data_IF_282524957353
#
_entry.id   IF_282524957353
#
_cell.length_a   1.000
_cell.length_b   1.000
_cell.length_c   1.000
_cell.angle_alpha   90.00
_cell.angle_beta   90.00
_cell.angle_gamma   90.00
#
_symmetry.space_group_name_H-M   'P 1'
#
loop_
_entity.id
_entity.type
_entity.pdbx_description
1 polymer ?
#
# COMPACT_ATOMS: atom_id res chain seq x y z
N UNK A 1 11.72 59.06 -29.44
CA UNK A 1 11.87 58.92 -28.10
C UNK A 1 10.51 58.12 -27.93
N UNK A 2 10.04 57.05 -27.64
CA UNK A 2 8.54 56.06 -27.36
C UNK A 2 9.31 54.93 -26.54
N UNK A 3 8.29 54.85 -25.60
CA UNK A 3 8.83 54.26 -24.22
C UNK A 3 8.71 52.12 -24.26
N UNK A 4 10.22 52.11 -23.52
CA UNK A 4 9.45 51.14 -22.30
C UNK A 4 9.11 49.96 -22.82
N UNK A 5 10.37 48.83 -23.35
CA UNK A 5 9.85 47.34 -23.50
C UNK A 5 9.71 46.62 -21.98
N UNK A 6 9.18 46.68 -21.31
CA UNK A 6 8.51 45.99 -20.18
C UNK A 6 9.27 44.65 -20.27
N UNK A 7 10.38 43.93 -19.63
CA UNK A 7 10.48 42.62 -19.82
C UNK A 7 9.75 41.90 -19.03
N UNK A 8 8.83 41.12 -19.67
CA UNK A 8 8.33 39.96 -18.61
C UNK A 8 9.05 38.88 -18.48
N UNK A 9 9.35 39.17 -16.57
CA UNK A 9 9.86 37.85 -16.19
C UNK A 9 8.18 37.14 -16.23
N UNK A 10 9.35 35.53 -17.67
CA UNK A 10 9.20 34.48 -17.06
C UNK A 10 9.25 34.27 -15.70
N UNK A 11 8.08 33.60 -15.08
CA UNK A 11 8.50 33.00 -13.92
C UNK A 11 9.15 31.79 -14.38
N UNK A 12 10.31 31.81 -13.50
CA UNK A 12 10.73 30.58 -13.38
C UNK A 12 10.47 29.08 -13.14
N UNK A 13 9.74 28.60 -13.44
CA UNK A 13 8.74 27.20 -13.25
C UNK A 13 9.92 26.67 -12.56
N UNK A 14 9.55 26.84 -11.06
CA UNK A 14 10.47 25.55 -9.91
C UNK A 14 10.60 24.82 -10.07
N UNK A 15 11.81 23.76 -10.35
CA UNK A 15 12.22 22.70 -10.77
C UNK A 15 11.75 22.03 -9.62
N UNK A 16 11.06 21.09 -9.09
CA UNK A 16 10.44 20.30 -8.17
C UNK A 16 12.06 19.51 -7.62
N UNK A 17 12.05 19.20 -6.54
CA UNK A 17 12.87 18.36 -6.09
C UNK A 17 13.16 17.01 -6.51
N UNK A 18 13.89 15.99 -6.31
CA UNK A 18 14.00 15.31 -6.81
C UNK A 18 12.83 14.25 -6.36
N UNK A 19 12.45 13.23 -6.83
CA UNK A 19 11.80 12.09 -5.92
C UNK A 19 12.41 11.50 -4.57
N UNK A 20 11.89 11.16 -3.53
CA UNK A 20 12.26 10.82 -2.72
C UNK A 20 12.78 9.22 -2.76
N UNK A 21 14.21 8.30 -2.55
CA UNK A 21 14.32 7.23 -2.67
C UNK A 21 15.26 6.88 -1.62
N UNK A 22 14.95 7.12 -0.27
CA UNK A 22 15.52 6.57 0.69
C UNK A 22 14.20 5.41 1.75
N UNK A 23 14.46 4.82 1.28
CA UNK A 23 13.84 3.33 2.42
C UNK A 23 13.87 3.73 3.89
N UNK A 24 12.50 3.42 4.68
CA UNK A 24 12.76 3.71 6.44
C UNK A 24 12.72 1.66 7.41
N UNK A 25 13.29 0.99 6.04
CA UNK A 25 13.22 -0.12 6.32
C UNK A 25 14.92 -0.31 6.90
N UNK A 26 15.25 -1.43 7.70
CA UNK A 26 14.21 -2.51 8.36
C UNK A 26 12.86 -2.07 9.22
N UNK A 27 12.06 -2.87 9.42
CA UNK A 27 11.24 -2.00 10.63
C UNK A 27 11.77 -2.00 11.94
N UNK A 28 11.06 -0.87 12.48
CA UNK A 28 11.71 -0.69 13.75
C UNK A 28 11.16 -1.91 14.80
N UNK A 29 12.13 -2.26 15.93
CA UNK A 29 11.76 -2.92 17.00
C UNK A 29 10.10 -2.79 17.81
N UNK A 30 9.24 -4.10 17.88
CA UNK A 30 7.87 -3.80 18.83
C UNK A 30 7.98 -2.91 20.10
N UNK A 31 7.87 -1.87 20.11
CA UNK A 31 7.09 -1.53 21.56
C UNK A 31 6.29 -2.51 22.74
N UNK A 32 6.88 -2.19 23.66
CA UNK A 32 6.41 -2.84 24.82
C UNK A 32 4.78 -2.16 25.15
N UNK A 33 4.17 -3.04 25.13
CA UNK A 33 2.59 -2.85 25.06
C UNK A 33 2.06 -2.26 24.12
N UNK A 34 2.47 -2.85 23.07
CA UNK A 34 1.93 -2.63 21.75
C UNK A 34 1.05 -4.31 21.12
N UNK A 35 0.12 -3.31 19.74
CA UNK A 35 0.02 -4.35 19.28
C UNK A 35 0.46 -3.92 17.38
N UNK A 36 0.96 -4.99 16.96
CA UNK A 36 1.38 -4.64 15.63
C UNK A 36 0.61 -5.67 14.30
N UNK A 37 0.07 -5.03 13.37
CA UNK A 37 -0.83 -5.85 12.18
C UNK A 37 0.42 -5.80 11.16
N UNK A 38 1.01 -6.83 10.65
CA UNK A 38 1.77 -7.14 9.64
C UNK A 38 0.92 -7.46 8.60
N UNK A 39 0.46 -6.97 7.33
CA UNK A 39 0.60 -7.60 5.85
C UNK A 39 1.02 -7.98 5.07
N UNK A 40 1.12 -8.78 4.06
CA UNK A 40 2.15 -8.94 3.27
C UNK A 40 1.28 -9.54 2.01
N UNK A 41 1.48 -9.32 0.49
CA UNK A 41 0.76 -10.15 -0.77
C UNK A 41 2.34 -10.18 -1.51
N UNK A 42 2.47 -11.35 -1.72
CA UNK A 42 3.29 -11.92 -2.29
C UNK A 42 2.93 -12.41 -3.86
N UNK A 43 3.78 -11.75 -4.80
CA UNK A 43 3.25 -11.86 -6.47
C UNK A 43 4.10 -12.55 -6.93
N UNK A 44 4.05 -14.33 -7.58
CA UNK A 44 4.94 -14.84 -8.35
C UNK A 44 4.25 -15.41 -9.66
N UNK A 45 5.11 -15.94 -10.99
CA UNK A 45 4.16 -16.32 -12.10
C UNK A 45 5.09 -17.71 -12.52
N UNK A 46 4.58 -18.75 -11.60
CA UNK A 46 5.46 -19.77 -11.51
C UNK A 46 5.21 -20.88 -13.03
N UNK A 47 4.04 -20.14 -13.70
CA UNK A 47 3.98 -21.13 -14.67
C UNK A 47 4.35 -19.99 -16.05
N UNK A 48 5.55 -18.80 -15.81
CA UNK A 48 5.81 -18.19 -16.83
C UNK A 48 5.11 -16.98 -17.01
N UNK A 49 5.33 -16.31 -18.05
CA UNK A 49 4.91 -14.96 -18.40
C UNK A 49 3.32 -14.62 -18.88
N UNK A 50 3.54 -15.87 -19.35
CA UNK A 50 1.68 -15.66 -19.76
C UNK A 50 0.71 -16.59 -19.01
N UNK A 51 1.27 -17.34 -17.89
CA UNK A 51 0.68 -18.26 -17.36
C UNK A 51 0.13 -17.33 -16.24
N UNK A 52 -0.99 -17.99 -15.27
CA UNK A 52 -1.57 -17.55 -14.16
C UNK A 52 -0.79 -16.65 -13.10
N UNK A 53 -1.24 -15.95 -12.59
CA UNK A 53 -0.28 -14.64 -11.66
C UNK A 53 -0.78 -15.37 -10.01
N UNK A 54 0.20 -15.87 -8.95
CA UNK A 54 0.21 -16.32 -8.06
C UNK A 54 0.22 -15.50 -6.78
N UNK A 55 -0.81 -15.29 -6.20
CA UNK A 55 -0.93 -14.09 -4.58
C UNK A 55 -0.71 -14.88 -3.67
N UNK A 56 0.16 -14.73 -2.64
CA UNK A 56 -0.21 -15.30 -1.15
C UNK A 56 -0.13 -13.90 -0.51
N UNK A 57 -1.36 -13.67 0.19
CA UNK A 57 -1.41 -13.27 0.87
C UNK A 57 -1.49 -13.51 2.20
N UNK A 58 -0.75 -12.90 3.31
CA UNK A 58 -0.92 -13.05 4.45
C UNK A 58 -0.84 -11.95 5.63
N UNK A 59 -1.23 -12.39 6.73
CA UNK A 59 -1.57 -11.23 7.91
C UNK A 59 -1.54 -11.97 9.45
N UNK A 60 -1.07 -11.20 10.11
CA UNK A 60 -0.69 -11.41 11.33
C UNK A 60 -0.87 -9.71 12.56
N UNK A 61 -1.70 -10.48 13.36
CA UNK A 61 -1.52 -9.22 14.55
C UNK A 61 -0.54 -9.77 15.97
N UNK A 62 0.56 -9.15 16.23
CA UNK A 62 1.11 -9.88 17.37
C UNK A 62 1.02 -8.84 18.32
N UNK A 63 0.69 -9.26 19.68
CA UNK A 63 0.59 -8.28 20.98
C UNK A 63 2.75 -8.15 21.22
N UNK A 64 2.90 -7.42 21.81
CA UNK A 64 3.95 -7.44 22.53
C UNK A 64 3.60 -6.73 23.70
N UNK A 65 3.83 -7.93 25.33
CA UNK A 65 3.14 -7.77 26.32
C UNK A 65 4.31 -6.18 27.18
N UNK A 66 4.00 -5.82 28.29
CA UNK A 66 4.80 -5.06 29.17
C UNK A 66 5.84 -5.35 29.49
N UNK A 67 5.86 -6.59 29.58
CA UNK A 67 7.09 -7.44 30.58
C UNK A 67 7.03 -8.79 29.42
N UNK A 68 8.19 -9.02 29.40
CA UNK A 68 9.02 -10.23 28.43
C UNK A 68 9.03 -9.67 26.92
N UNK A 69 9.63 -10.74 26.36
CA UNK A 69 10.15 -10.12 24.70
C UNK A 69 9.35 -10.83 24.08
N UNK A 70 8.04 -11.61 24.37
CA UNK A 70 7.27 -13.05 23.78
C UNK A 70 6.80 -12.62 23.41
N UNK A 71 6.40 -12.38 21.55
CA UNK A 71 5.21 -11.58 21.51
C UNK A 71 4.11 -12.86 21.11
N UNK A 72 2.71 -12.69 21.65
CA UNK A 72 1.36 -13.50 21.64
C UNK A 72 0.73 -12.96 20.68
N UNK A 73 0.49 -13.81 19.11
CA UNK A 73 0.00 -13.67 18.26
C UNK A 73 -1.35 -13.55 18.38
N UNK A 74 -2.04 -12.84 18.45
CA UNK A 74 -3.89 -12.27 18.67
C UNK A 74 -4.69 -13.21 17.25
N UNK A 75 -4.10 -12.68 15.91
CA UNK A 75 -4.84 -13.33 15.07
C UNK A 75 -3.85 -13.47 13.55
N UNK A 76 -4.54 -14.48 13.08
CA UNK A 76 -3.20 -14.26 11.61
C UNK A 76 -4.61 -15.48 10.72
N UNK A 77 -4.29 -14.79 9.40
CA UNK A 77 -4.16 -15.04 8.40
C UNK A 77 -4.25 -15.45 6.85
N UNK A 78 -4.39 -16.14 5.77
CA UNK A 78 -3.67 -16.03 4.62
C UNK A 78 -4.63 -16.39 3.31
N UNK A 79 -4.31 -16.03 2.40
CA UNK A 79 -4.61 -17.04 1.43
C UNK A 79 -3.87 -16.76 0.14
N UNK A 80 -4.07 -17.83 -0.77
CA UNK A 80 -3.55 -18.10 -2.01
C UNK A 80 -4.60 -17.61 -3.05
N UNK A 81 -4.35 -16.98 -3.98
CA UNK A 81 -4.65 -16.61 -5.31
C UNK A 81 -4.14 -16.77 -6.55
N UNK A 82 -5.33 -17.87 -7.43
CA UNK A 82 -4.69 -18.01 -9.02
C UNK A 82 -5.42 -16.63 -9.48
N UNK A 83 -5.04 -16.00 -10.32
CA UNK A 83 -5.37 -14.74 -11.37
C UNK A 83 -4.89 -14.87 -12.55
N UNK A 84 -5.78 -14.68 -13.82
CA UNK A 84 -5.41 -14.20 -15.42
C UNK A 84 -5.21 -12.88 -14.92
N UNK A 85 -4.50 -12.74 -16.33
CA UNK A 85 -3.70 -11.52 -17.28
C UNK A 85 -4.92 -10.56 -16.78
N UNK A 86 -6.35 -10.61 -17.57
CA UNK A 86 -7.24 -9.29 -16.77
C UNK A 86 -7.69 -9.21 -15.56
N UNK A 87 -7.10 -10.01 -14.78
CA UNK A 87 -7.27 -9.85 -13.16
C UNK A 87 -8.79 -10.51 -12.56
N UNK A 88 -9.30 -11.38 -13.69
CA UNK A 88 -9.98 -12.40 -12.74
C UNK A 88 -9.79 -13.42 -12.02
N UNK A 89 -10.12 -13.27 -10.75
CA UNK A 89 -9.93 -14.66 -10.11
C UNK A 89 -10.36 -16.04 -10.80
N UNK A 90 -9.21 -16.59 -10.74
CA UNK A 90 -9.42 -17.98 -11.07
C UNK A 90 -9.63 -19.27 -9.86
N UNK A 91 -8.60 -19.14 -9.20
CA UNK A 91 -9.26 -19.89 -8.08
C UNK A 91 -8.56 -19.01 -6.44
N UNK A 92 -9.13 -19.50 -5.37
CA UNK A 92 -8.76 -18.62 -3.79
C UNK A 92 -8.88 -19.55 -2.81
N UNK A 93 -8.12 -19.85 -2.10
CA UNK A 93 -8.47 -20.71 -0.93
C UNK A 93 -7.68 -19.72 0.29
N UNK A 94 -8.46 -19.34 1.58
CA UNK A 94 -7.80 -18.70 2.39
C UNK A 94 -8.14 -19.77 3.81
N UNK A 95 -7.10 -19.02 5.52
CA UNK A 95 -6.85 -19.63 6.44
C UNK A 95 -7.51 -18.29 7.37
N UNK A 96 -8.24 -18.72 8.40
CA UNK A 96 -9.28 -19.35 8.36
C UNK A 96 -9.83 -19.35 6.92
N UNK A 97 -10.60 -21.13 6.75
CA UNK A 97 -11.47 -20.68 5.39
C UNK A 97 -13.45 -20.15 5.83
N UNK A 98 -13.48 -19.79 5.17
CA UNK A 98 -14.86 -18.89 5.24
C UNK A 98 -15.96 -19.12 3.63
N UNK A 99 -17.03 -19.50 4.40
CA UNK A 99 -18.00 -19.87 2.82
C UNK A 99 -17.80 -18.39 1.62
N UNK A 100 -17.74 -17.31 2.44
CA UNK A 100 -17.72 -16.32 1.65
C UNK A 100 -16.24 -16.28 0.62
N UNK A 101 -15.55 -16.71 0.77
CA UNK A 101 -14.41 -17.00 -0.05
C UNK A 101 -14.63 -17.46 -1.15
N UNK A 102 -15.27 -17.96 -1.68
CA UNK A 102 -15.90 -18.80 -2.66
C UNK A 102 -16.56 -18.01 -3.99
N UNK A 103 -17.05 -17.07 -3.07
CA UNK A 103 -17.72 -16.02 -4.06
C UNK A 103 -16.64 -15.00 -4.56
N UNK A 104 -15.52 -15.18 -4.35
CA UNK A 104 -14.77 -14.20 -4.84
C UNK A 104 -13.78 -14.81 -6.27
N UNK A 105 -14.38 -16.33 -6.69
CA UNK A 105 -14.13 -16.99 -7.73
C UNK A 105 -14.86 -16.02 -9.33
N UNK A 106 -14.25 -15.42 -10.10
CA UNK A 106 -14.72 -15.51 -11.17
C UNK A 106 -14.77 -13.89 -11.06
N UNK A 107 -14.59 -13.13 -9.63
CA UNK A 107 -14.64 -11.69 -9.69
C UNK A 107 -13.46 -10.83 -10.10
N UNK A 108 -13.54 -10.14 -10.46
CA UNK A 108 -12.16 -9.04 -10.93
C UNK A 108 -11.46 -8.52 -10.04
N UNK A 109 -10.12 -8.43 -9.32
CA UNK A 109 -9.42 -7.77 -8.80
C UNK A 109 -9.45 -6.25 -9.34
N UNK A 110 -9.51 -5.11 -8.59
CA UNK A 110 -9.33 -4.14 -8.58
C UNK A 110 -10.36 -3.05 -8.49
N UNK A 111 -11.16 -1.94 -9.30
CA UNK A 111 -11.82 -1.08 -8.32
C UNK A 111 -13.40 -1.51 -8.31
N UNK A 112 -13.83 -2.98 -7.93
CA UNK A 112 -14.78 -3.64 -7.82
C UNK A 112 -14.94 -4.27 -6.75
N UNK A 113 -13.12 -4.89 -6.78
CA UNK A 113 -13.01 -5.94 -5.37
C UNK A 113 -13.53 -5.71 -4.34
N UNK A 114 -13.44 -4.47 -3.96
CA UNK A 114 -13.42 -4.06 -2.95
C UNK A 114 -15.55 -4.17 -1.97
N UNK A 115 -15.80 -3.30 -3.20
CA UNK A 115 -17.46 -3.36 -2.78
C UNK A 115 -18.05 -5.07 -2.91
N UNK A 116 -17.37 -5.85 -3.45
CA UNK A 116 -17.73 -7.06 -3.43
C UNK A 116 -17.32 -7.21 -1.77
N UNK A 117 -16.08 -7.36 -1.43
CA UNK A 117 -15.78 -7.76 -0.04
C UNK A 117 -16.70 -7.29 0.96
N UNK A 118 -17.39 -6.10 0.81
CA UNK A 118 -18.44 -5.45 1.85
C UNK A 118 -19.60 -6.17 1.97
N UNK A 119 -20.10 -6.53 0.40
CA UNK A 119 -21.10 -7.49 0.78
C UNK A 119 -21.32 -8.96 0.77
N UNK A 120 -19.93 -9.29 0.65
CA UNK A 120 -19.73 -10.54 0.86
C UNK A 120 -19.38 -11.33 2.08
N UNK A 121 -18.46 -10.43 3.03
CA UNK A 121 -18.15 -10.28 4.36
C UNK A 121 -17.81 -9.49 5.12
N UNK A 122 -19.10 -8.75 5.60
CA UNK A 122 -19.44 -7.99 6.15
C UNK A 122 -19.25 -7.87 7.68
N UNK A 123 -19.60 -9.03 7.98
CA UNK A 123 -18.63 -9.47 9.76
C UNK A 123 -17.53 -9.11 9.85
N UNK A 124 -16.44 -9.88 8.68
CA UNK A 124 -14.90 -9.79 8.73
C UNK A 124 -14.48 -8.14 8.48
N UNK A 125 -15.23 -7.24 8.10
CA UNK A 125 -15.00 -5.72 7.33
C UNK A 125 -15.67 -5.20 9.07
N UNK A 126 -16.50 -5.17 10.23
CA UNK A 126 -17.05 -5.11 11.44
C UNK A 126 -16.04 -5.35 12.20
N UNK A 127 -15.77 -7.16 12.06
CA UNK A 127 -14.31 -7.47 13.00
C UNK A 127 -12.95 -6.84 13.26
N UNK A 128 -12.59 -6.27 12.04
CA UNK A 128 -11.43 -5.68 11.13
C UNK A 128 -10.54 -6.82 11.15
N UNK A 129 -11.28 -7.84 10.67
CA UNK A 129 -10.34 -9.54 9.94
C UNK A 129 -8.83 -9.38 9.97
N UNK A 130 -7.71 -10.01 10.12
CA UNK A 130 -6.91 -9.56 9.13
C UNK A 130 -6.76 -10.05 7.79
N UNK A 131 -7.82 -11.04 7.28
CA UNK A 131 -7.94 -11.85 6.29
C UNK A 131 -8.86 -10.46 5.28
N UNK A 132 -9.60 -9.42 5.76
CA UNK A 132 -10.35 -8.78 4.86
C UNK A 132 -9.22 -7.79 4.92
N UNK A 133 -8.26 -7.08 5.36
CA UNK A 133 -7.74 -6.42 5.07
C UNK A 133 -6.32 -6.45 3.83
N UNK A 134 -5.75 -7.83 3.94
CA UNK A 134 -5.08 -8.56 2.68
C UNK A 134 -5.92 -8.69 1.76
N UNK A 135 -6.79 -9.01 1.72
CA UNK A 135 -7.88 -8.94 0.70
C UNK A 135 -8.18 -7.63 0.30
N UNK A 136 -8.17 -6.67 1.03
CA UNK A 136 -8.96 -5.34 0.17
C UNK A 136 -7.80 -4.80 -0.69
N UNK A 137 -6.23 -5.24 0.36
CA UNK A 137 -5.09 -4.85 -0.91
C UNK A 137 -5.05 -5.86 -2.59
N UNK A 138 -5.75 -6.72 -2.27
CA UNK A 138 -5.02 -7.23 -3.65
C UNK A 138 -6.14 -6.12 -4.59
N UNK A 139 -6.86 -5.86 -4.62
CA UNK A 139 -7.68 -4.83 -5.61
C UNK A 139 -6.14 -4.24 -5.75
N UNK A 140 -5.63 -3.13 -5.16
CA UNK A 140 -4.26 -2.56 -5.74
C UNK A 140 -2.82 -3.15 -6.42
N UNK A 141 -2.69 -4.50 -5.26
CA UNK A 141 -1.54 -5.39 -5.72
C UNK A 141 -1.95 -5.89 -7.05
N UNK A 142 -2.87 -6.38 -8.11
CA UNK A 142 -3.39 -7.16 -8.88
C UNK A 142 -3.17 -5.61 -10.07
N UNK A 143 -3.07 -4.42 -9.91
CA UNK A 143 -2.95 -3.21 -10.80
C UNK A 143 -0.97 -2.87 -10.95
N UNK A 144 -0.96 -3.06 -9.89
CA UNK A 144 0.87 -2.75 -10.21
C UNK A 144 2.17 -3.78 -10.33
N UNK A 145 1.30 -5.16 -9.60
CA UNK A 145 2.08 -6.27 -9.82
C UNK A 145 3.10 -6.53 -11.15
N UNK A 146 2.54 -6.48 -12.04
CA UNK A 146 3.11 -6.46 -13.45
C UNK A 146 4.76 -5.75 -13.54
N UNK A 147 4.73 -4.79 -12.78
CA UNK A 147 5.66 -4.02 -12.59
C UNK A 147 7.05 -4.72 -12.28
N UNK A 148 6.84 -5.54 -11.59
CA UNK A 148 7.96 -6.78 -11.60
C UNK A 148 8.78 -7.37 -12.61
N UNK A 149 8.16 -6.97 -13.79
CA UNK A 149 8.49 -7.58 -15.56
C UNK A 149 9.28 -6.36 -15.46
N UNK A 150 9.25 -5.38 -15.41
CA UNK A 150 10.04 -4.25 -15.96
C UNK A 150 11.49 -4.52 -15.38
N UNK A 151 11.91 -5.30 -14.00
CA UNK A 151 13.14 -5.60 -13.74
C UNK A 151 13.59 -6.49 -14.06
N UNK A 152 13.33 -7.82 -14.99
CA UNK A 152 13.91 -8.52 -15.53
C UNK A 152 13.72 -8.84 -16.73
N UNK A 153 12.76 -7.91 -17.41
CA UNK A 153 13.40 -7.49 -19.26
C UNK A 153 13.16 -6.15 -19.55
N UNK A 154 14.18 -5.80 -19.99
CA UNK A 154 14.46 -4.48 -19.86
C UNK A 154 13.65 -3.61 -21.54
N UNK A 155 13.58 -4.70 -22.24
CA UNK A 155 12.52 -4.87 -23.54
C UNK A 155 10.84 -4.95 -22.83
N UNK A 156 10.67 -4.92 -21.46
CA UNK A 156 9.13 -4.89 -21.31
C UNK A 156 8.71 -4.50 -22.05
N UNK A 157 8.69 -3.08 -21.83
CA UNK A 157 7.50 -1.95 -22.36
C UNK A 157 7.60 -2.23 -23.57
N UNK A 158 8.60 -2.36 -24.55
CA UNK A 158 8.49 -2.97 -25.94
C UNK A 158 7.78 -3.84 -26.12
N UNK A 159 7.90 -4.97 -25.31
CA UNK A 159 7.06 -6.64 -25.27
C UNK A 159 5.25 -6.29 -24.93
N UNK A 160 5.17 -5.20 -24.18
CA UNK A 160 4.29 -4.96 -23.81
C UNK A 160 2.75 -4.26 -24.99
N UNK A 161 3.80 -3.11 -25.11
CA UNK A 161 2.73 -2.04 -26.76
C UNK A 161 2.82 -3.46 -27.99
N UNK A 162 3.71 -4.48 -28.08
CA UNK A 162 3.30 -5.39 -29.16
C UNK A 162 2.47 -6.20 -29.28
N UNK A 163 2.55 -6.74 -27.69
CA UNK A 163 1.44 -7.48 -27.08
C UNK A 163 -0.45 -7.04 -27.63
N UNK A 164 -0.29 -5.72 -26.75
CA UNK A 164 -1.32 -5.17 -27.16
C UNK A 164 -1.81 -4.74 -28.36
N UNK A 165 -0.47 -4.41 -29.33
CA UNK A 165 -0.82 -3.19 -29.82
C UNK A 165 -1.52 -1.80 -30.20
N UNK A 166 -1.20 -0.27 -30.98
CA UNK A 166 -1.25 0.30 -30.34
C UNK A 166 -2.24 1.23 -30.07
N UNK A 167 -3.25 0.77 -30.12
CA UNK A 167 -4.87 1.12 -29.96
C UNK A 167 -5.17 1.32 -28.44
N UNK A 168 -4.75 -0.28 -28.39
CA UNK A 168 -5.20 -0.81 -26.82
C UNK A 168 -4.21 -0.32 -25.76
N UNK A 169 -2.90 -0.25 -26.58
CA UNK A 169 -1.57 0.52 -25.62
C UNK A 169 -2.19 2.26 -25.08
N UNK A 170 -2.67 2.69 -25.76
CA UNK A 170 -2.70 4.04 -26.36
C UNK A 170 -4.06 4.45 -24.95
N UNK A 171 -4.86 3.49 -25.22
CA UNK A 171 -6.76 3.68 -24.35
C UNK A 171 -5.67 2.84 -22.75
N UNK A 172 -4.88 2.12 -22.55
CA UNK A 172 -4.68 2.10 -21.47
C UNK A 172 -3.48 3.10 -20.76
N UNK A 173 -2.94 3.74 -21.56
CA UNK A 173 -2.03 4.84 -21.05
C UNK A 173 -3.06 5.89 -20.74
N UNK A 174 -4.37 6.45 -21.35
CA UNK A 174 -4.81 7.38 -21.60
C UNK A 174 -6.08 6.76 -19.90
N UNK A 175 -6.32 5.89 -19.68
CA UNK A 175 -6.65 5.89 -18.62
C UNK A 175 -5.94 5.68 -16.91
N UNK A 176 -4.97 5.99 -17.53
CA UNK A 176 -3.53 6.17 -16.19
C UNK A 176 -3.67 8.21 -15.89
N UNK A 177 -4.15 8.48 -16.44
CA UNK A 177 -4.76 10.13 -16.75
C UNK A 177 -5.70 10.34 -15.24
N UNK A 178 -5.24 11.43 -14.32
CA UNK A 178 -6.00 11.39 -13.30
C UNK A 178 -5.65 10.59 -12.41
N UNK A 179 -5.57 9.57 -12.54
CA UNK A 179 -5.67 8.55 -11.27
C UNK A 179 -5.24 8.77 -10.08
N UNK A 180 -4.32 9.48 -10.24
CA UNK A 180 -3.56 10.27 -8.76
C UNK A 180 -2.87 11.13 -9.11
N UNK A 181 -2.77 12.16 -7.65
CA UNK A 181 -1.50 13.20 -7.70
C UNK A 181 -0.24 13.40 -8.70
N UNK A 182 0.42 11.99 -8.68
CA UNK A 182 1.55 12.26 -9.90
C UNK A 182 1.72 11.55 -10.80
N UNK A 183 -0.14 11.06 -11.56
CA UNK A 183 -0.68 10.86 -12.64
C UNK A 183 -1.46 12.05 -13.57
N UNK A 184 -1.57 13.22 -12.22
CA UNK A 184 -2.60 14.29 -13.07
C UNK A 184 -1.87 14.69 -14.26
N UNK A 185 -3.06 15.19 -16.03
CA UNK A 185 -2.54 15.51 -16.65
C UNK A 185 -1.52 16.57 -16.79
N UNK A 186 -0.33 16.59 -17.41
CA UNK A 186 0.92 17.57 -17.19
C UNK A 186 1.67 17.03 -16.82
N UNK A 187 1.86 16.28 -15.64
CA UNK A 187 2.96 16.02 -14.75
C UNK A 187 3.73 14.65 -15.34
N UNK A 188 5.03 14.83 -15.21
CA UNK A 188 5.87 14.05 -15.93
C UNK A 188 5.58 12.85 -15.96
N UNK A 189 4.31 11.81 -14.98
CA UNK A 189 4.25 10.51 -15.16
C UNK A 189 3.29 10.36 -16.29
N UNK A 190 2.96 11.27 -17.17
CA UNK A 190 1.83 11.24 -18.19
C UNK A 190 2.64 11.66 -19.51
N UNK A 191 3.32 12.64 -19.50
CA UNK A 191 3.74 13.46 -20.64
C UNK A 191 5.17 12.77 -21.19
N UNK A 192 5.37 11.62 -20.45
CA UNK A 192 6.59 10.74 -20.37
C UNK A 192 7.98 11.67 -20.89
N UNK A 193 7.83 12.45 -20.14
CA UNK A 193 9.51 13.24 -19.87
C UNK A 193 10.26 12.53 -18.68
N UNK A 194 10.20 11.61 -18.16
CA UNK A 194 10.86 10.87 -16.99
C UNK A 194 11.36 9.62 -17.68
N UNK A 195 12.97 9.55 -18.05
CA UNK A 195 13.62 8.67 -18.07
C UNK A 195 12.85 7.13 -17.27
N UNK A 196 12.66 6.36 -17.94
CA UNK A 196 11.77 4.98 -17.58
C UNK A 196 12.77 4.53 -16.18
N UNK A 197 14.33 4.39 -16.94
CA UNK A 197 15.48 3.78 -15.58
C UNK A 197 15.05 4.08 -14.45
N UNK A 198 14.59 5.16 -14.34
CA UNK A 198 14.92 6.52 -13.04
C UNK A 198 13.72 6.05 -12.09
N UNK A 199 12.46 6.05 -12.90
CA UNK A 199 11.47 5.94 -12.35
C UNK A 199 11.51 5.05 -10.78
N UNK A 200 11.87 3.88 -10.99
CA UNK A 200 11.98 2.77 -9.72
C UNK A 200 13.45 1.96 -9.69
N UNK A 201 14.57 3.33 -9.03
CA UNK A 201 15.56 2.86 -8.98
C UNK A 201 16.38 2.60 -7.57
N UNK A 202 15.22 2.93 -6.24
CA UNK A 202 15.78 2.78 -5.05
C UNK A 202 15.48 1.75 -4.27
N UNK A 203 16.70 1.19 -3.61
CA UNK A 203 16.68 -0.33 -2.97
C UNK A 203 15.44 0.27 -1.92
N UNK A 204 14.66 -1.17 -2.05
CA UNK A 204 13.80 -1.42 -1.13
C UNK A 204 14.72 -1.55 0.77
N UNK A 205 15.53 -2.01 0.90
CA UNK A 205 15.85 -2.91 2.00
C UNK A 205 15.08 -3.97 2.60
N UNK A 206 15.67 -4.75 3.55
CA UNK A 206 15.20 -5.84 4.19
C UNK A 206 13.73 -4.95 5.28
N UNK A 207 12.67 -5.59 5.31
CA UNK A 207 11.34 -5.80 5.68
C UNK A 207 11.60 -5.86 7.69
N UNK A 208 12.61 -7.11 7.45
CA UNK A 208 12.76 -7.78 8.70
C UNK A 208 13.98 -7.31 9.59
N UNK A 209 13.55 -6.86 10.78
CA UNK A 209 14.82 -6.50 11.81
C UNK A 209 15.61 -7.76 12.14
N UNK A 210 16.99 -7.83 12.28
CA UNK A 210 17.44 -9.15 12.84
C UNK A 210 17.52 -8.77 14.39
N UNK A 211 17.27 -7.80 15.30
CA UNK A 211 16.79 -7.05 16.11
C UNK A 211 15.41 -7.47 16.41
N UNK A 212 14.27 -7.84 15.84
CA UNK A 212 12.95 -7.96 16.20
C UNK A 212 12.85 -9.46 15.20
N UNK A 213 12.98 -10.66 15.39
CA UNK A 213 12.59 -11.64 14.95
C UNK A 213 11.23 -11.92 14.49
N UNK A 214 10.50 -11.89 15.85
CA UNK A 214 9.04 -11.57 15.88
C UNK A 214 8.15 -9.90 14.82
N UNK A 215 8.98 -9.78 14.48
CA UNK A 215 8.90 -8.32 13.98
C UNK A 215 8.19 -8.41 12.48
N UNK A 216 7.60 -9.25 12.20
CA UNK A 216 7.33 -9.73 10.74
C UNK A 216 6.93 -11.24 10.79
N UNK A 217 5.34 -11.46 10.00
CA UNK A 217 5.39 -12.78 9.77
C UNK A 217 6.25 -13.63 8.67
N UNK A 218 6.13 -15.13 8.40
CA UNK A 218 6.53 -14.96 7.43
C UNK A 218 6.00 -14.71 5.70
N UNK A 219 7.49 -14.25 5.11
CA UNK A 219 6.89 -13.94 3.92
C UNK A 219 6.89 -14.88 2.88
N UNK A 220 6.32 -14.76 1.70
CA UNK A 220 6.56 -15.68 0.97
C UNK A 220 7.46 -15.84 -0.18
N UNK A 221 8.47 -16.69 -0.53
CA UNK A 221 9.32 -16.12 -1.37
C UNK A 221 8.72 -17.08 -2.57
N UNK A 222 9.56 -17.18 -3.60
CA UNK A 222 9.19 -17.71 -5.30
C UNK A 222 10.33 -17.04 -6.11
N UNK A 223 11.04 -18.12 -6.90
CA UNK A 223 11.58 -17.98 -7.87
C UNK A 223 11.53 -17.10 -9.12
N UNK A 224 11.81 -16.27 -9.90
CA UNK A 224 11.98 -15.48 -10.91
C UNK A 224 11.68 -14.17 -10.52
N UNK A 225 10.80 -13.26 -11.35
CA UNK A 225 9.87 -12.08 -10.77
C UNK A 225 8.79 -12.15 -10.03
N UNK A 226 9.35 -11.16 -9.08
CA UNK A 226 8.42 -11.41 -7.41
C UNK A 226 7.51 -9.83 -7.79
N UNK A 227 6.73 -9.57 -6.87
CA UNK A 227 5.97 -8.27 -6.61
C UNK A 227 5.76 -8.32 -4.94
N UNK A 228 5.44 -7.84 -4.10
CA UNK A 228 5.34 -7.25 -2.81
C UNK A 228 4.73 -6.30 -2.42
N UNK A 229 3.72 -6.09 -1.89
CA UNK A 229 3.04 -5.33 -1.45
C UNK A 229 3.41 -5.51 0.17
N UNK A 230 3.68 -4.53 1.20
CA UNK A 230 4.00 -4.68 2.54
C UNK A 230 3.43 -3.77 3.58
N UNK A 231 2.82 -4.45 4.70
CA UNK A 231 2.60 -3.30 5.67
C UNK A 231 2.60 -3.85 6.46
N UNK A 232 3.22 -2.47 7.72
CA UNK A 232 3.06 -2.39 9.29
C UNK A 232 2.23 -1.68 9.64
N UNK A 233 1.52 -1.75 10.47
CA UNK A 233 0.63 -0.81 11.64
C UNK A 233 1.27 -1.45 12.93
N UNK A 234 1.82 -0.16 13.70
CA UNK A 234 1.71 -0.44 15.06
C UNK A 234 1.22 0.59 15.63
N UNK A 235 0.64 -0.32 16.95
CA UNK A 235 -0.61 0.78 17.76
C UNK A 235 -0.13 0.42 19.46
N UNK A 236 -0.25 1.68 19.53
CA UNK A 236 -0.07 2.04 21.31
C UNK A 236 -1.36 2.65 21.58
N UNK A 237 -1.26 2.44 22.80
CA UNK A 237 -2.95 2.96 23.61
C UNK A 237 -2.11 3.66 25.23
N UNK A 238 -2.47 4.82 25.04
CA UNK A 238 -2.55 5.79 26.49
C UNK A 238 -3.74 5.87 27.08
N UNK A 239 -4.00 5.25 28.27
CA UNK A 239 -5.50 5.70 29.01
C UNK A 239 -5.43 6.63 29.50
N UNK A 240 -3.85 7.03 29.98
CA UNK A 240 -4.41 8.23 31.08
C UNK A 240 -4.04 9.82 29.95
N UNK A 241 -3.56 9.79 28.85
CA UNK A 241 -3.31 10.90 27.79
C UNK A 241 -4.76 10.75 26.93
N UNK A 242 -5.36 9.47 27.25
CA UNK A 242 -6.39 9.41 26.27
C UNK A 242 -6.22 8.91 25.09
N UNK A 243 -4.73 8.73 24.45
CA UNK A 243 -4.43 8.54 23.05
C UNK A 243 -3.82 7.65 22.56
N UNK A 244 -4.46 6.93 21.52
CA UNK A 244 -4.13 5.84 20.50
C UNK A 244 -3.13 6.53 19.58
N UNK A 245 -1.77 5.85 19.48
CA UNK A 245 -0.67 6.54 18.36
C UNK A 245 -0.39 5.25 17.57
N UNK A 246 0.06 5.66 16.29
CA UNK A 246 0.08 4.45 15.15
C UNK A 246 1.22 5.34 14.59
N UNK A 247 2.14 4.35 14.28
CA UNK A 247 3.10 4.36 13.71
C UNK A 247 2.95 2.90 11.63
N UNK A 248 2.68 3.55 10.71
CA UNK A 248 2.45 2.80 10.13
C UNK A 248 3.36 3.32 8.80
N UNK A 249 3.77 1.85 8.24
CA UNK A 249 4.93 1.54 7.45
C UNK A 249 3.66 1.05 5.82
N UNK A 250 4.02 1.50 4.40
CA UNK A 250 3.67 0.76 3.19
C UNK A 250 4.53 0.67 2.73
N UNK A 251 4.61 -0.43 1.78
CA UNK A 251 5.96 -0.71 0.89
C UNK A 251 5.48 -1.73 -0.74
N UNK A 252 5.44 -1.13 -1.85
CA UNK A 252 5.14 -1.84 -2.85
C UNK A 252 6.93 -2.09 -3.73
N UNK A 253 7.33 -3.06 -3.41
CA UNK A 253 8.89 -3.24 -4.53
C UNK A 253 8.63 -4.88 -5.24
N UNK A 254 9.46 -4.68 -5.84
CA UNK A 254 9.36 -5.82 -7.15
C UNK A 254 10.97 -6.36 -6.98
N UNK A 255 11.18 -7.94 -7.14
CA UNK A 255 12.67 -8.56 -7.18
C UNK A 255 13.09 -8.30 -8.61
N UNK A 256 14.90 -8.00 -7.97
CA UNK A 256 15.47 -7.81 -8.84
C UNK A 256 16.19 -9.04 -10.01
N UNK A 257 16.51 -8.96 -11.03
CA UNK A 257 17.66 -10.48 -11.60
C UNK A 257 18.59 -10.63 -10.65
N UNK A 258 19.17 -9.59 -9.93
CA UNK A 258 20.80 -9.56 -9.58
C UNK A 258 20.72 -9.78 -7.88
N UNK A 259 19.13 -9.72 -7.54
CA UNK A 259 19.40 -9.98 -5.94
C UNK A 259 18.37 -8.45 -5.62
N UNK A 260 18.00 -8.65 -4.22
CA UNK A 260 17.39 -8.17 -3.53
C UNK A 260 15.85 -7.39 -4.35
N UNK A 261 15.67 -6.50 -3.73
CA UNK A 261 14.62 -5.59 -4.16
C UNK A 261 14.17 -4.21 -4.49
N UNK A 262 13.61 -3.64 -5.57
CA UNK A 262 13.50 -1.96 -6.02
C UNK A 262 11.93 -1.55 -5.75
N UNK A 263 12.22 -0.82 -4.80
CA UNK A 263 10.67 -0.35 -4.52
C UNK A 263 10.33 1.00 -5.63
N UNK A 264 8.74 0.80 -5.30
CA UNK A 264 8.30 2.05 -6.49
C UNK A 264 7.55 3.01 -5.46
N UNK A 265 7.12 2.72 -4.41
CA UNK A 265 6.15 3.05 -3.74
C UNK A 265 6.54 2.62 -1.95
N UNK A 266 6.91 3.80 -1.25
CA UNK A 266 7.08 3.57 0.06
C UNK A 266 6.70 5.02 0.84
N UNK A 267 5.82 4.75 2.02
CA UNK A 267 5.09 6.11 2.73
C UNK A 267 5.24 5.29 4.05
N UNK A 268 5.75 6.18 5.01
CA UNK A 268 5.38 6.30 6.74
C UNK A 268 3.98 6.89 7.07
N UNK A 269 3.37 6.86 8.08
CA UNK A 269 2.30 7.53 8.29
C UNK A 269 2.63 7.43 10.01
N UNK A 270 2.54 8.68 10.49
CA UNK A 270 2.55 8.62 11.94
C UNK A 270 1.13 9.35 12.51
N UNK A 271 0.12 8.87 13.58
CA UNK A 271 -0.75 9.44 13.63
C UNK A 271 -1.54 9.26 15.27
N UNK A 272 -2.34 10.41 15.58
CA UNK A 272 -3.10 10.27 16.46
C UNK A 272 -3.75 10.40 16.75
N UNK A 273 -4.70 9.41 17.81
CA UNK A 273 -6.62 9.44 17.37
C UNK A 273 -6.66 9.70 19.13
N UNK A 274 -8.12 10.68 19.25
CA UNK A 274 -8.64 10.49 20.38
C UNK A 274 -9.16 9.22 20.90
N UNK A 275 -8.75 8.42 22.16
CA UNK A 275 -8.91 7.02 22.55
C UNK A 275 -10.75 6.45 22.85
N UNK A 276 -11.66 7.84 23.14
CA UNK A 276 -12.71 7.42 23.06
C UNK A 276 -13.68 7.89 21.68
N UNK A 277 -13.53 8.91 21.70
CA UNK A 277 -14.25 9.34 20.15
C UNK A 277 -13.43 8.55 18.96
N UNK A 278 -12.66 8.30 18.89
CA UNK A 278 -11.85 8.03 17.56
C UNK A 278 -11.22 9.09 16.42
N UNK A 279 -11.74 10.08 16.71
CA UNK A 279 -11.24 11.44 16.22
C UNK A 279 -9.57 11.27 15.99
N UNK A 280 -9.49 11.64 14.68
CA UNK A 280 -7.79 11.94 14.14
C UNK A 280 -7.59 13.12 14.63
N UNK A 281 -6.63 13.23 15.67
CA UNK A 281 -6.14 14.28 16.52
C UNK A 281 -4.90 15.33 15.04
N UNK A 282 -4.22 13.90 14.91
CA UNK A 282 -2.71 14.66 13.63
C UNK A 282 -2.47 13.14 13.04
N UNK A 283 -1.98 13.40 11.56
CA UNK A 283 -1.84 12.81 10.44
C UNK A 283 -0.56 13.15 9.94
N UNK A 284 0.85 12.24 9.84
CA UNK A 284 2.18 13.03 9.43
C UNK A 284 2.13 12.49 8.73
N UNK A 285 1.85 11.87 7.39
CA UNK A 285 2.51 10.99 6.11
C UNK A 285 3.70 11.58 5.64
N UNK A 286 4.75 10.80 5.56
CA UNK A 286 6.19 10.91 5.70
C UNK A 286 6.65 9.88 3.94
N UNK A 287 6.47 10.94 2.53
CA UNK A 287 6.95 10.05 1.43
C UNK A 287 8.77 9.27 1.46
N UNK A 288 8.55 8.00 1.33
CA UNK A 288 9.85 7.93 1.55
C UNK A 288 10.51 7.45 0.37
N UNK A 289 9.64 6.69 -0.82
CA UNK A 289 10.02 6.12 -2.04
C UNK A 289 8.94 6.81 -3.24
N UNK A 290 9.28 7.28 -3.99
CA UNK A 290 8.37 7.68 -5.18
C UNK A 290 8.61 7.97 -6.45
N UNK A 291 7.97 7.50 -7.42
CA UNK A 291 7.93 7.53 -8.84
C UNK A 291 8.67 8.80 -9.52
N UNK A 292 8.06 9.98 -9.19
CA UNK A 292 7.85 11.12 -9.84
C UNK A 292 7.67 12.04 -9.13
N UNK A 293 8.38 13.47 -9.27
CA UNK A 293 9.18 14.40 -8.59
C UNK A 293 7.60 15.45 -7.68
N UNK A 294 6.57 15.23 -8.70
CA UNK A 294 5.68 15.68 -8.32
C UNK A 294 4.73 14.44 -7.70
N UNK A 295 4.68 13.64 -7.11
CA UNK A 295 4.24 12.86 -6.18
C UNK A 295 4.00 13.22 -4.55
N UNK A 296 4.94 13.86 -4.20
CA UNK A 296 4.79 13.75 -2.62
C UNK A 296 4.05 15.33 -2.59
N UNK A 297 3.51 16.09 -3.03
CA UNK A 297 2.49 16.61 -3.25
C UNK A 297 1.08 16.45 -2.72
N UNK A 298 0.42 14.63 -3.11
CA UNK A 298 -0.91 14.39 -2.92
C UNK A 298 -0.29 14.09 -0.85
N UNK A 299 0.77 14.23 -0.06
CA UNK A 299 0.57 14.37 1.20
C UNK A 299 -0.02 15.83 2.19
N UNK A 300 -0.16 16.40 1.39
CA UNK A 300 -0.67 18.11 2.15
C UNK A 300 -2.31 17.62 2.52
N UNK A 301 -2.56 17.29 1.29
CA UNK A 301 -4.01 16.41 1.25
C UNK A 301 -4.82 15.75 1.86
N UNK A 302 -4.03 14.57 2.68
CA UNK A 302 -4.16 14.09 3.81
C UNK A 302 -4.57 14.58 5.05
N UNK A 303 -4.30 15.95 5.47
CA UNK A 303 -4.98 16.52 6.39
C UNK A 303 -6.48 17.25 6.57
N UNK A 304 -6.59 16.83 5.59
CA UNK A 304 -8.26 17.01 5.66
C UNK A 304 -9.05 16.16 6.12
N UNK A 305 -8.37 15.02 6.40
CA UNK A 305 -8.50 13.70 7.29
C UNK A 305 -8.54 14.01 8.88
N UNK A 306 -7.85 15.13 9.22
CA UNK A 306 -7.86 15.67 10.72
C UNK A 306 -8.79 16.07 11.15
N UNK A 307 -9.59 15.46 12.16
CA UNK A 307 -10.96 15.85 12.68
C UNK A 307 -12.05 14.58 11.83
N UNK A 308 -11.25 13.87 11.43
CA UNK A 308 -12.09 12.90 10.99
C UNK A 308 -12.54 11.65 11.80
N UNK A 309 -13.43 10.76 11.55
CA UNK A 309 -13.68 9.60 12.53
C UNK A 309 -12.65 8.43 11.84
N UNK A 310 -11.69 7.29 12.83
CA UNK A 310 -10.64 6.77 12.26
C UNK A 310 -11.67 5.44 11.98
N UNK A 311 -12.41 5.03 12.40
CA UNK A 311 -13.45 3.96 12.08
C UNK A 311 -14.22 4.32 10.74
N UNK A 312 -14.31 5.43 10.05
CA UNK A 312 -14.79 6.01 8.86
C UNK A 312 -14.05 5.72 8.01
N UNK A 313 -12.97 6.11 8.17
CA UNK A 313 -11.67 6.78 7.43
C UNK A 313 -11.77 6.31 5.92
N UNK A 314 -12.20 4.78 5.47
CA UNK A 314 -12.37 4.32 4.27
C UNK A 314 -13.36 5.26 3.56
N UNK A 315 -14.31 5.46 3.97
CA UNK A 315 -14.92 6.36 3.06
C UNK A 315 -14.83 7.65 3.02
N UNK A 316 -14.11 8.44 4.13
CA UNK A 316 -13.42 9.76 3.51
C UNK A 316 -12.26 9.58 2.75
N UNK A 317 -11.47 8.56 2.70
CA UNK A 317 -10.27 8.53 1.76
C UNK A 317 -10.76 8.81 0.50
N UNK A 318 -11.67 7.54 0.28
CA UNK A 318 -12.44 7.81 -0.63
C UNK A 318 -13.18 8.92 -1.61
N UNK A 319 -14.32 9.30 -0.44
CA UNK A 319 -14.78 10.82 -1.02
C UNK A 319 -13.62 12.00 -1.21
N UNK A 320 -12.49 11.89 -0.84
CA UNK A 320 -11.85 13.25 -0.28
C UNK A 320 -10.83 13.22 -0.91
N UNK A 321 -9.62 12.03 -1.24
CA UNK A 321 -8.52 12.18 -2.13
C UNK A 321 -8.79 11.27 -3.20
N UNK A 322 -9.73 11.24 -3.51
CA UNK A 322 -9.78 10.14 -4.70
C UNK A 322 -8.84 11.29 -6.32
N UNK A 323 -8.91 10.46 -6.96
CA UNK A 323 -7.92 10.84 -8.36
C UNK A 323 -6.57 11.62 -7.75
N UNK A 324 -6.97 13.13 -8.80
CA UNK A 324 -5.66 13.86 -8.37
C UNK A 324 -5.57 14.24 -7.04
N UNK A 325 -6.54 14.70 -6.46
CA UNK A 325 -6.43 14.91 -4.67
C UNK A 325 -5.68 13.96 -3.75
N UNK A 326 -5.24 13.15 -4.26
CA UNK A 326 -4.26 12.29 -3.63
C UNK A 326 -3.44 10.91 -4.34
N UNK A 327 -2.72 9.89 -3.86
CA UNK A 327 -2.10 9.31 -3.91
C UNK A 327 -2.97 7.45 -3.88
N UNK A 328 -2.83 6.75 -4.98
CA UNK A 328 -3.73 5.10 -5.14
C UNK A 328 -2.68 4.76 -3.51
N UNK A 329 -1.53 4.68 -3.65
CA UNK A 329 -0.84 3.91 -2.62
C UNK A 329 -1.19 4.65 -1.41
N UNK A 330 -1.39 5.94 -1.19
CA UNK A 330 -1.44 6.55 -0.10
C UNK A 330 -2.41 6.84 0.89
N UNK A 331 -3.52 6.59 -0.25
CA UNK A 331 -4.96 6.33 -0.05
C UNK A 331 -5.23 4.69 0.46
N UNK A 332 -4.61 3.41 -0.18
CA UNK A 332 -4.53 2.50 0.18
C UNK A 332 -4.01 2.47 1.82
N UNK A 333 -2.62 3.28 2.00
CA UNK A 333 -2.17 3.03 3.37
C UNK A 333 -2.88 3.66 4.02
N UNK A 334 -3.73 4.88 3.96
CA UNK A 334 -4.40 5.58 4.92
C UNK A 334 -5.67 4.43 5.59
N UNK A 335 -6.42 4.13 4.14
CA UNK A 335 -7.56 3.14 4.22
C UNK A 335 -7.32 2.25 5.20
N UNK A 336 -5.98 1.32 5.41
CA UNK A 336 -5.83 0.34 6.37
C UNK A 336 -6.00 0.80 7.84
N UNK A 337 -5.85 1.99 8.18
CA UNK A 337 -5.94 2.74 9.62
C UNK A 337 -7.31 2.25 10.44
N UNK A 338 -8.28 1.98 9.47
CA UNK A 338 -9.53 1.85 10.27
C UNK A 338 -9.61 0.64 10.68
N UNK A 339 -8.83 -0.47 10.86
CA UNK A 339 -8.73 -1.51 11.79
C UNK A 339 -7.95 -0.92 13.17
N UNK A 340 -7.44 0.12 13.03
CA UNK A 340 -6.34 0.17 14.64
C UNK A 340 -7.50 0.47 15.48
N UNK A 341 -8.71 1.17 15.70
CA UNK A 341 -9.63 0.99 16.87
C UNK A 341 -9.85 -0.35 17.73
N UNK A 342 -9.77 -1.36 16.45
CA UNK A 342 -10.23 -2.95 16.79
C UNK A 342 -9.06 -3.36 16.94
N UNK A 343 -7.38 -3.22 16.85
CA UNK A 343 -6.51 -3.64 17.50
C UNK A 343 -6.07 -2.85 18.47
N UNK A 344 -6.38 -1.86 19.09
CA UNK A 344 -6.26 -0.73 19.94
C UNK A 344 -7.14 -1.34 21.63
N UNK A 345 -8.14 -1.75 20.92
CA UNK A 345 -8.96 -2.69 21.59
C UNK A 345 -8.41 -4.15 22.34
N UNK A 346 -7.36 -4.45 21.62
CA UNK A 346 -7.01 -5.98 22.18
C UNK A 346 -6.10 -5.37 23.04
N UNK A 347 -5.60 -4.20 23.60
CA UNK A 347 -4.29 -3.94 24.08
C UNK A 347 -4.93 -3.63 25.65
N UNK A 348 -6.08 -2.95 25.57
CA UNK A 348 -6.94 -2.66 26.66
C UNK A 348 -7.36 -3.97 27.24
N UNK A 349 -8.00 -4.86 26.32
CA UNK A 349 -8.27 -6.27 26.90
C UNK A 349 -7.27 -7.22 27.43
N UNK A 350 -5.96 -7.28 27.10
CA UNK A 350 -4.90 -7.82 27.51
C UNK A 350 -4.11 -7.21 28.90
N UNK A 351 -4.51 -6.05 28.91
CA UNK A 351 -3.93 -5.65 30.60
C UNK A 351 -4.63 -6.19 31.20
N UNK A 352 -5.87 -6.86 31.45
CA UNK A 352 -6.70 -6.95 32.67
C UNK A 352 -6.94 -8.47 32.81
N UNK A 353 -6.24 -9.10 31.89
CA UNK A 353 -6.63 -10.83 32.19
C UNK A 353 -4.65 -11.64 32.34
#
# INVERSE_FOLDING_TARGET
MGPEGAASFVMDTSTLPPPPRSTANPAPQRTAGSVRRTTSIDVSWPDGLDGQRRFVGAARDLWTPQAGEDGLTLAEARYEVRMSEDKTIAAIAAQPDCEAIAHLVGARAGGHLRGLLREVMPDMVAAAHPLYIVLDDLSGTALVSSFAWSQWHPDWADRLREKLGEAQHAQMMAQRVNVCWGLQEGNSGVSGDVDPEKVASADAGDLRNPADPLGWHDLAEDDGPGFRRARRIDVTRDDEAGVITIDSAFQDSAKRRDGGRVAIHEYRLTARVDAQTLEVLSLEPEARILPFSECPGATANTQRLVGCNLAEIREDVLTQLRGPEGCTHLNDALRALADVPALAARIAGSARG
#
